data_IF_586727126635
#
_entry.id   IF_586727126635
#
_cell.length_a   1.000
_cell.length_b   1.000
_cell.length_c   1.000
_cell.angle_alpha   90.00
_cell.angle_beta   90.00
_cell.angle_gamma   90.00
#
_symmetry.space_group_name_H-M   'P 1'
#
loop_
_entity.id
_entity.type
_entity.pdbx_description
1 polymer ?
#
# COMPACT_ATOMS: atom_id res chain seq x y z
N UNK A 1 -30.20 -55.28 -27.27
CA UNK A 1 -30.58 -54.05 -26.11
C UNK A 1 -29.72 -52.98 -26.19
N UNK A 2 -30.51 -52.13 -26.68
CA UNK A 2 -31.33 -50.49 -25.92
C UNK A 2 -30.02 -49.47 -25.46
N UNK A 3 -30.23 -48.70 -25.82
CA UNK A 3 -29.89 -46.67 -24.89
C UNK A 3 -28.47 -47.14 -24.94
N UNK A 4 -27.78 -45.88 -25.10
CA UNK A 4 -27.73 -44.19 -25.15
C UNK A 4 -27.14 -43.72 -23.77
N UNK A 5 -27.10 -42.40 -23.67
CA UNK A 5 -26.88 -41.22 -22.84
C UNK A 5 -25.11 -41.36 -22.44
N UNK A 6 -24.29 -40.41 -22.52
CA UNK A 6 -24.22 -39.00 -22.34
C UNK A 6 -23.30 -38.18 -22.04
N UNK A 7 -23.02 -37.69 -22.60
CA UNK A 7 -22.26 -35.90 -22.14
C UNK A 7 -22.05 -35.82 -20.65
N UNK A 8 -20.68 -35.60 -20.63
CA UNK A 8 -19.70 -35.13 -19.15
C UNK A 8 -18.99 -34.06 -19.12
N UNK A 9 -19.80 -33.45 -20.23
CA UNK A 9 -18.56 -31.55 -20.22
C UNK A 9 -18.60 -31.20 -18.74
N UNK A 10 -17.58 -31.45 -18.22
CA UNK A 10 -17.31 -30.55 -16.46
C UNK A 10 -17.38 -29.55 -16.89
N UNK A 11 -18.52 -28.62 -16.92
CA UNK A 11 -18.72 -27.24 -16.58
C UNK A 11 -17.35 -26.60 -15.53
N UNK A 12 -16.66 -26.65 -16.22
CA UNK A 12 -15.57 -25.08 -15.53
C UNK A 12 -16.51 -23.92 -15.09
N UNK A 13 -16.68 -23.82 -13.71
CA UNK A 13 -17.67 -22.82 -13.31
C UNK A 13 -16.33 -21.36 -13.46
N UNK A 14 -16.82 -20.88 -14.35
CA UNK A 14 -16.36 -18.87 -14.17
C UNK A 14 -16.51 -18.73 -12.85
N UNK A 15 -15.49 -18.38 -12.19
CA UNK A 15 -15.32 -17.18 -10.73
C UNK A 15 -15.40 -16.25 -11.60
N UNK A 16 -16.77 -15.09 -11.64
CA UNK A 16 -17.16 -13.90 -11.66
C UNK A 16 -17.03 -13.67 -10.10
N UNK A 17 -15.79 -12.76 -10.48
CA UNK A 17 -15.29 -11.89 -9.25
C UNK A 17 -16.35 -10.23 -9.21
N UNK A 18 -17.40 -10.44 -8.22
CA UNK A 18 -17.90 -9.33 -8.44
C UNK A 18 -17.28 -7.90 -7.35
N UNK A 19 -16.76 -7.24 -8.46
CA UNK A 19 -16.46 -5.57 -7.49
C UNK A 19 -17.37 -4.50 -7.01
N UNK A 20 -18.31 -4.95 -6.30
CA UNK A 20 -19.46 -3.91 -5.42
C UNK A 20 -17.96 -2.59 -5.05
N UNK A 21 -18.29 -1.82 -6.32
CA UNK A 21 -18.04 -0.50 -5.76
C UNK A 21 -18.89 0.31 -4.87
N UNK A 22 -18.75 -0.18 -3.75
CA UNK A 22 -19.60 0.91 -2.43
C UNK A 22 -19.64 2.51 -2.62
N UNK A 23 -20.35 3.20 -3.36
CA UNK A 23 -20.70 4.69 -3.69
C UNK A 23 -18.89 5.73 -4.26
N UNK A 24 -18.54 5.38 -5.08
CA UNK A 24 -18.14 6.40 -5.89
C UNK A 24 -17.29 7.16 -5.00
N UNK A 25 -16.04 6.57 -5.67
CA UNK A 25 -14.68 8.08 -5.10
C UNK A 25 -13.65 7.16 -3.85
N UNK A 26 -12.95 6.11 -4.34
CA UNK A 26 -11.18 6.36 -3.83
C UNK A 26 -11.01 7.00 -4.88
N UNK A 27 -11.24 8.05 -4.88
CA UNK A 27 -10.39 9.05 -5.54
C UNK A 27 -9.51 9.17 -4.63
N UNK A 28 -8.07 8.59 -4.82
CA UNK A 28 -6.95 9.10 -4.22
C UNK A 28 -6.65 10.35 -4.70
N UNK A 29 -6.96 11.49 -4.08
CA UNK A 29 -6.98 13.03 -4.20
C UNK A 29 -5.73 13.44 -4.63
N UNK A 30 -4.94 13.48 -6.07
CA UNK A 30 -3.80 13.75 -6.10
C UNK A 30 -3.18 14.94 -4.77
N UNK A 31 -2.95 14.68 -4.06
CA UNK A 31 -2.34 15.87 -3.40
C UNK A 31 -0.92 16.86 -3.74
N UNK A 32 -1.46 17.82 -3.98
CA UNK A 32 0.07 18.31 -4.66
C UNK A 32 1.31 19.01 -3.72
N UNK A 33 1.08 18.41 -2.44
CA UNK A 33 2.30 18.10 -2.22
C UNK A 33 3.27 17.38 -2.26
N UNK A 34 4.58 17.71 -2.54
CA UNK A 34 5.33 17.42 -2.88
C UNK A 34 6.24 15.98 -1.87
N UNK A 35 6.13 14.64 -2.26
CA UNK A 35 5.98 13.75 -1.30
C UNK A 35 7.42 12.78 -1.35
N UNK A 36 7.61 11.96 -0.70
CA UNK A 36 8.73 11.22 -1.02
C UNK A 36 8.81 9.97 -2.03
N UNK A 37 10.02 9.93 -3.06
CA UNK A 37 9.35 8.52 -4.00
C UNK A 37 9.29 7.19 -3.31
N UNK A 38 8.53 6.26 -3.67
CA UNK A 38 8.85 4.67 -3.32
C UNK A 38 10.51 4.32 -3.05
N UNK A 39 11.08 3.42 -2.12
CA UNK A 39 12.67 3.22 -2.68
C UNK A 39 13.49 4.53 -2.28
N UNK A 40 13.20 5.88 -2.15
CA UNK A 40 14.52 6.80 -1.17
C UNK A 40 14.58 6.49 -0.20
N UNK A 41 15.77 6.70 -0.14
CA UNK A 41 16.20 6.41 1.49
C UNK A 41 16.19 7.53 2.64
N UNK A 42 16.33 7.14 3.73
CA UNK A 42 15.86 8.12 4.65
C UNK A 42 16.95 9.95 4.09
N UNK A 43 17.79 9.23 4.50
CA UNK A 43 19.16 9.99 3.77
C UNK A 43 18.53 11.15 2.60
N UNK A 44 17.77 10.47 1.53
CA UNK A 44 17.48 11.31 0.48
C UNK A 44 16.33 12.37 1.26
N UNK A 45 15.26 11.46 1.56
CA UNK A 45 14.10 12.24 2.40
C UNK A 45 14.49 13.40 3.16
N UNK A 46 15.20 13.08 4.00
CA UNK A 46 16.11 14.45 4.83
C UNK A 46 16.61 15.40 3.75
N UNK A 47 17.14 15.28 3.33
CA UNK A 47 18.16 15.76 2.11
C UNK A 47 17.11 16.16 1.52
N UNK A 48 16.24 16.38 0.99
CA UNK A 48 15.10 16.88 0.09
C UNK A 48 14.13 17.72 0.97
N UNK A 49 13.76 16.92 1.93
CA UNK A 49 12.53 18.00 2.80
C UNK A 49 12.90 17.97 4.27
N UNK A 50 14.38 18.18 4.46
CA UNK A 50 14.48 18.72 5.38
C UNK A 50 14.49 17.53 6.93
N UNK A 51 14.81 18.15 8.41
CA UNK A 51 14.93 17.29 9.30
C UNK A 51 12.87 16.72 9.49
N UNK A 52 12.35 15.56 9.66
CA UNK A 52 11.27 15.80 9.87
C UNK A 52 10.82 16.07 11.29
N UNK A 53 9.56 16.64 11.47
CA UNK A 53 8.76 17.49 12.98
C UNK A 53 8.80 16.09 14.14
N UNK A 54 8.22 14.63 13.81
CA UNK A 54 8.61 13.75 14.72
C UNK A 54 9.44 12.34 13.99
N UNK A 55 10.44 11.68 14.74
CA UNK A 55 10.57 10.77 14.60
C UNK A 55 10.19 9.35 15.79
N UNK A 56 8.92 8.78 15.09
CA UNK A 56 8.89 7.42 15.75
C UNK A 56 9.39 6.42 15.81
N UNK A 57 9.90 5.85 17.55
CA UNK A 57 10.03 4.46 17.15
C UNK A 57 10.02 3.07 16.03
N UNK A 58 10.81 2.33 16.14
CA UNK A 58 10.92 1.58 14.56
C UNK A 58 10.15 0.50 15.87
N UNK A 59 8.74 0.24 14.90
CA UNK A 59 8.37 -1.10 15.58
C UNK A 59 7.80 -2.47 14.47
N UNK A 60 7.89 -3.54 15.09
CA UNK A 60 8.19 -5.02 14.40
C UNK A 60 9.88 -5.10 14.33
N UNK A 61 10.37 -6.12 13.99
CA UNK A 61 11.86 -6.55 13.40
C UNK A 61 11.73 -8.41 14.08
N UNK A 62 10.77 -8.65 14.26
CA UNK A 62 10.67 -10.28 14.66
C UNK A 62 11.03 -11.18 13.32
N UNK A 63 10.95 -12.13 12.97
CA UNK A 63 10.49 -13.02 11.96
C UNK A 63 9.04 -12.80 11.65
N UNK A 64 9.47 -12.62 10.22
CA UNK A 64 8.12 -12.50 9.51
C UNK A 64 7.12 -10.88 9.37
N UNK A 65 7.97 -10.18 10.50
CA UNK A 65 7.70 -8.91 10.39
C UNK A 65 8.79 -7.89 10.20
N UNK A 66 8.91 -6.80 9.49
CA UNK A 66 9.42 -6.12 8.61
C UNK A 66 9.54 -4.94 9.96
N UNK A 67 10.87 -4.43 9.76
CA UNK A 67 11.35 -3.01 10.77
C UNK A 67 10.52 -2.10 9.99
N UNK A 68 9.42 -1.64 10.94
CA UNK A 68 9.18 -0.25 9.97
C UNK A 68 9.19 1.10 11.07
N UNK A 69 9.88 2.22 10.35
CA UNK A 69 9.67 3.18 10.93
C UNK A 69 8.81 4.71 10.46
N UNK A 70 8.34 5.59 10.91
CA UNK A 70 7.42 6.88 10.90
C UNK A 70 8.03 7.93 11.21
N UNK A 71 8.34 8.60 10.10
CA UNK A 71 8.76 9.92 10.18
C UNK A 71 7.72 10.72 9.83
N UNK A 72 6.75 11.91 10.75
CA UNK A 72 6.40 13.29 10.16
C UNK A 72 7.04 14.45 10.00
N UNK A 73 6.16 14.61 8.66
CA UNK A 73 6.64 16.12 8.31
C UNK A 73 5.16 16.95 8.43
N UNK A 74 5.34 18.16 8.19
CA UNK A 74 4.34 19.19 8.20
C UNK A 74 3.83 18.72 6.80
N UNK A 75 2.41 18.21 7.41
CA UNK A 75 1.39 17.41 5.75
C UNK A 75 1.50 16.35 5.39
N UNK A 76 2.77 15.82 5.50
CA UNK A 76 2.78 14.28 5.59
C UNK A 76 2.99 13.25 6.63
N UNK A 77 3.13 11.82 6.59
CA UNK A 77 3.81 10.79 7.43
C UNK A 77 4.77 10.05 5.99
N UNK A 78 6.06 9.97 6.54
CA UNK A 78 6.82 8.61 5.52
C UNK A 78 6.84 7.58 6.46
N UNK A 79 6.62 6.11 5.64
CA UNK A 79 6.92 4.69 6.13
C UNK A 79 8.12 4.25 5.59
N UNK A 80 9.11 3.95 6.37
CA UNK A 80 10.01 3.26 5.51
C UNK A 80 10.22 2.00 6.73
N UNK A 81 10.50 0.86 5.75
CA UNK A 81 11.41 -0.39 6.05
C UNK A 81 12.71 -0.35 5.75
N UNK A 82 12.93 -0.59 6.89
CA UNK A 82 14.66 -0.43 7.43
C UNK A 82 14.81 1.09 6.41
N UNK A 83 15.60 1.35 5.72
CA UNK A 83 16.14 3.05 5.49
C UNK A 83 15.44 3.21 3.95
N UNK A 84 14.46 2.23 3.76
CA UNK A 84 13.68 2.90 2.22
C UNK A 84 12.35 3.01 2.51
N UNK A 85 11.94 3.85 1.62
CA UNK A 85 10.36 4.70 2.03
C UNK A 85 9.38 3.46 1.26
N UNK A 86 8.41 2.77 1.72
CA UNK A 86 7.43 2.06 1.51
C UNK A 86 6.13 2.59 1.61
N UNK A 87 5.86 4.09 2.27
CA UNK A 87 5.07 5.06 1.66
C UNK A 87 4.85 6.18 2.37
N UNK A 88 4.66 6.92 1.38
CA UNK A 88 3.82 8.36 2.55
C UNK A 88 2.53 8.53 2.65
N UNK A 89 1.49 9.48 3.30
CA UNK A 89 0.19 9.34 3.73
C UNK A 89 0.04 10.75 3.60
N UNK A 90 -0.37 11.86 3.49
CA UNK A 90 -0.97 12.92 3.51
C UNK A 90 -1.80 13.29 5.01
N UNK A 91 -1.55 13.74 5.77
CA UNK A 91 -2.17 14.13 7.01
C UNK A 91 -3.01 14.82 6.78
N UNK A 92 -4.05 14.91 6.67
CA UNK A 92 -5.59 16.17 7.05
C UNK A 92 -4.66 17.18 8.40
N UNK A 93 -4.49 18.32 8.00
CA UNK A 93 -4.38 18.89 9.46
C UNK A 93 -6.02 19.63 9.80
#
# INVERSE_FOLDING_TARGET
>A
MLAALLCGCAAAGGALAETLVVNDQVQVRESQLDRPKRGSTMSEVEKHFGAPVARHPTVGGAPHQPPITRWDYSGFSVFFEHDRVIDAVVTGG
#
